data_IF_551361875832
#
_entry.id   IF_551361875832
#
_cell.length_a   1.000
_cell.length_b   1.000
_cell.length_c   1.000
_cell.angle_alpha   90.00
_cell.angle_beta   90.00
_cell.angle_gamma   90.00
#
_symmetry.space_group_name_H-M   'P 1'
#
loop_
_entity.id
_entity.type
_entity.pdbx_description
1 polymer ?
#
# COMPACT_ATOMS: atom_id res chain seq x y z
N UNK A 1 -24.94 7.02 -52.56
CA UNK A 1 -24.04 6.19 -52.78
C UNK A 1 -23.65 6.06 -51.25
N UNK A 2 -24.20 4.85 -50.66
CA UNK A 2 -23.03 4.94 -49.28
C UNK A 2 -22.37 3.78 -49.30
N UNK A 3 -21.00 4.32 -49.50
CA UNK A 3 -20.09 3.11 -49.66
C UNK A 3 -19.83 2.58 -48.41
N UNK A 4 -20.18 1.37 -48.43
CA UNK A 4 -20.35 0.39 -47.32
C UNK A 4 -18.68 -0.17 -47.23
N UNK A 5 -17.49 0.10 -46.58
CA UNK A 5 -16.08 -0.04 -46.35
C UNK A 5 -16.60 -1.54 -45.58
N UNK A 6 -15.14 -2.21 -46.11
CA UNK A 6 -15.65 -3.75 -46.12
C UNK A 6 -15.11 -3.88 -44.64
N UNK A 7 -15.64 -5.09 -44.19
CA UNK A 7 -14.91 -5.35 -42.69
C UNK A 7 -13.53 -5.32 -42.71
N UNK A 8 -12.72 -5.62 -43.58
CA UNK A 8 -11.56 -5.80 -43.59
C UNK A 8 -10.96 -4.06 -43.56
N UNK A 9 -11.04 -3.68 -44.27
CA UNK A 9 -10.43 -1.69 -44.42
C UNK A 9 -10.93 -1.31 -43.16
N UNK A 10 -12.16 -1.49 -42.55
CA UNK A 10 -13.07 -1.00 -41.36
C UNK A 10 -11.38 -1.79 -40.14
N UNK A 11 -10.67 -3.17 -40.31
CA UNK A 11 -10.15 -3.06 -38.76
C UNK A 11 -8.98 -2.23 -39.82
N UNK A 12 -8.29 -2.54 -41.10
CA UNK A 12 -7.08 -1.65 -41.34
C UNK A 12 -6.97 0.19 -40.86
N UNK A 13 -8.47 0.52 -41.16
CA UNK A 13 -8.86 1.74 -40.70
C UNK A 13 -8.72 1.95 -38.81
N UNK A 14 -9.33 0.94 -38.07
CA UNK A 14 -9.73 1.33 -36.79
C UNK A 14 -7.95 0.98 -35.75
N UNK A 15 -7.17 0.40 -36.46
CA UNK A 15 -5.89 0.00 -35.55
C UNK A 15 -4.95 1.19 -36.12
N UNK A 16 -5.00 2.03 -36.60
CA UNK A 16 -4.32 2.99 -36.87
C UNK A 16 -4.84 4.44 -35.46
N UNK A 17 -6.26 4.22 -35.44
CA UNK A 17 -7.03 4.82 -34.93
C UNK A 17 -6.43 4.69 -33.54
N UNK A 18 -6.80 3.59 -32.60
CA UNK A 18 -6.41 3.09 -31.53
C UNK A 18 -4.69 2.94 -30.83
N UNK A 19 -4.02 3.09 -31.84
CA UNK A 19 -2.43 3.40 -31.40
C UNK A 19 -2.49 4.86 -31.63
N UNK A 20 -3.41 6.02 -32.30
CA UNK A 20 -2.82 7.28 -32.19
C UNK A 20 -3.38 7.25 -30.82
N UNK A 21 -4.54 7.00 -30.27
CA UNK A 21 -5.64 7.18 -28.72
C UNK A 21 -4.34 6.70 -28.09
N UNK A 22 -3.69 5.61 -27.75
CA UNK A 22 -2.42 4.98 -27.23
C UNK A 22 -1.94 5.81 -26.94
N UNK A 23 -1.28 6.45 -28.19
CA UNK A 23 0.02 7.47 -28.55
C UNK A 23 0.05 9.05 -27.53
N UNK A 24 -1.71 9.37 -28.19
CA UNK A 24 -2.51 10.62 -27.58
C UNK A 24 -2.12 10.54 -25.77
N UNK A 25 -2.66 9.69 -25.58
CA UNK A 25 -2.56 9.05 -23.97
C UNK A 25 -0.84 8.71 -23.38
N UNK A 26 -0.30 8.29 -23.99
CA UNK A 26 1.24 7.95 -23.19
C UNK A 26 1.73 9.64 -22.90
N UNK A 27 1.38 10.39 -24.19
CA UNK A 27 2.67 11.53 -24.28
C UNK A 27 1.28 12.77 -23.62
N UNK A 28 0.06 12.55 -23.49
CA UNK A 28 -0.31 13.15 -22.67
C UNK A 28 0.21 12.75 -20.73
N UNK A 29 0.62 11.73 -20.64
CA UNK A 29 0.92 11.48 -18.97
C UNK A 29 2.23 12.17 -18.90
N UNK A 30 3.23 11.93 -20.23
CA UNK A 30 4.71 12.11 -19.86
C UNK A 30 4.28 13.66 -20.14
N UNK A 31 3.63 14.35 -20.66
CA UNK A 31 3.72 15.86 -20.02
C UNK A 31 2.63 16.47 -18.52
N UNK A 32 1.86 14.95 -17.75
CA UNK A 32 1.61 15.35 -16.49
C UNK A 32 3.02 15.36 -15.97
N UNK A 33 3.44 14.07 -16.07
CA UNK A 33 4.92 13.90 -15.36
C UNK A 33 5.95 15.27 -14.94
N UNK A 34 5.89 15.86 -16.56
CA UNK A 34 6.68 16.88 -16.65
C UNK A 34 6.14 17.81 -14.79
N UNK A 35 5.06 18.44 -15.42
CA UNK A 35 4.35 18.93 -14.36
C UNK A 35 4.46 18.76 -12.64
N UNK A 36 4.26 17.18 -12.57
CA UNK A 36 4.09 17.16 -10.95
C UNK A 36 5.64 17.21 -10.31
N UNK A 37 6.36 16.86 -11.24
CA UNK A 37 8.43 16.50 -11.06
C UNK A 37 8.97 18.01 -11.40
N UNK A 38 8.04 19.15 -11.65
CA UNK A 38 8.75 20.20 -11.86
C UNK A 38 9.53 20.88 -11.17
N UNK A 39 9.54 20.97 -9.49
CA UNK A 39 10.53 21.27 -8.64
C UNK A 39 11.87 20.57 -8.61
N UNK A 40 11.83 19.14 -9.32
CA UNK A 40 12.60 17.65 -8.90
C UNK A 40 13.39 18.29 -10.40
N UNK A 41 13.05 18.95 -11.36
CA UNK A 41 13.23 19.42 -12.80
C UNK A 41 14.47 20.33 -12.40
N UNK A 42 13.51 21.45 -11.82
CA UNK A 42 14.54 22.47 -11.14
C UNK A 42 16.06 22.66 -10.62
N UNK A 43 15.76 21.64 -9.65
CA UNK A 43 16.70 20.66 -8.89
C UNK A 43 17.93 20.25 -9.86
N UNK A 44 17.64 19.64 -10.80
CA UNK A 44 18.39 18.24 -11.62
C UNK A 44 19.02 19.55 -12.61
N UNK A 45 17.94 20.38 -13.37
CA UNK A 45 18.18 21.00 -14.51
C UNK A 45 17.39 22.19 -14.90
N UNK A 46 17.75 23.44 -13.85
CA UNK A 46 16.98 24.50 -14.07
C UNK A 46 17.03 25.53 -15.42
N UNK A 47 17.76 25.10 -16.65
CA UNK A 47 17.54 25.76 -17.45
C UNK A 47 17.59 25.17 -19.42
N UNK A 48 17.24 23.85 -19.03
CA UNK A 48 17.33 22.79 -19.80
C UNK A 48 16.02 22.71 -20.40
N UNK A 49 16.23 22.67 -21.95
CA UNK A 49 15.03 21.76 -22.39
C UNK A 49 14.49 20.66 -22.46
N UNK A 50 13.82 19.75 -21.23
CA UNK A 50 13.21 18.72 -21.04
C UNK A 50 13.13 17.90 -22.04
N UNK A 51 13.90 16.94 -22.61
CA UNK A 51 13.62 15.84 -23.69
C UNK A 51 12.65 14.86 -22.78
N UNK A 52 12.01 13.81 -23.61
CA UNK A 52 11.42 12.94 -23.29
C UNK A 52 11.75 11.83 -22.22
N UNK A 53 13.04 11.59 -22.77
CA UNK A 53 14.50 10.69 -21.92
C UNK A 53 14.31 10.97 -20.63
N UNK A 54 14.72 12.37 -20.52
CA UNK A 54 15.37 12.64 -19.36
C UNK A 54 13.88 13.33 -18.48
N UNK A 55 12.73 13.36 -18.72
CA UNK A 55 11.52 13.45 -18.36
C UNK A 55 11.28 12.25 -16.82
N UNK A 56 12.02 10.79 -18.38
CA UNK A 56 11.63 9.24 -17.92
C UNK A 56 12.27 9.27 -17.05
N UNK A 57 13.84 9.67 -16.87
CA UNK A 57 14.71 9.68 -16.33
C UNK A 57 14.62 9.82 -14.71
N UNK A 58 14.47 10.98 -14.98
CA UNK A 58 14.32 12.29 -13.22
C UNK A 58 13.01 11.24 -12.62
N UNK A 59 12.45 11.26 -13.23
CA UNK A 59 10.64 10.40 -12.71
C UNK A 59 11.43 9.00 -12.12
N UNK A 60 12.18 8.18 -12.56
CA UNK A 60 12.39 6.69 -12.10
C UNK A 60 13.32 6.95 -11.02
N UNK A 61 13.95 8.16 -11.18
CA UNK A 61 15.02 8.27 -9.80
C UNK A 61 14.51 9.11 -8.91
N UNK A 62 13.15 10.11 -8.85
CA UNK A 62 12.26 10.29 -7.67
C UNK A 62 11.76 9.32 -7.20
N UNK A 63 11.74 8.75 -8.33
CA UNK A 63 10.46 6.72 -7.57
C UNK A 63 11.12 5.86 -6.61
N UNK A 64 12.22 6.05 -7.00
CA UNK A 64 13.64 4.91 -6.27
C UNK A 64 13.70 5.84 -5.05
N UNK A 65 14.32 7.04 -5.00
CA UNK A 65 14.30 7.92 -4.11
C UNK A 65 13.63 7.55 -2.74
N UNK A 66 12.10 7.81 -3.03
CA UNK A 66 10.55 7.51 -2.51
C UNK A 66 10.69 6.23 -2.04
N UNK A 67 10.76 5.43 -2.96
CA UNK A 67 10.91 3.79 -2.40
C UNK A 67 11.81 3.73 -0.87
N UNK A 68 12.75 4.41 -1.37
CA UNK A 68 14.06 3.59 -0.17
C UNK A 68 13.60 4.40 0.89
N UNK A 69 12.81 5.79 1.15
CA UNK A 69 12.81 6.61 2.21
C UNK A 69 11.36 5.38 2.57
N UNK A 70 10.24 5.00 1.83
CA UNK A 70 9.13 3.92 2.48
C UNK A 70 9.94 2.55 3.24
N UNK A 71 10.86 2.14 2.16
CA UNK A 71 11.70 1.05 3.21
C UNK A 71 12.20 1.35 4.43
N UNK A 72 12.84 2.39 4.80
CA UNK A 72 13.66 2.88 5.89
C UNK A 72 12.65 3.18 6.87
N UNK A 73 11.10 3.86 6.51
CA UNK A 73 10.15 4.23 7.23
C UNK A 73 9.33 2.60 7.52
N UNK A 74 9.25 2.16 6.94
CA UNK A 74 8.55 0.62 7.13
C UNK A 74 9.73 -0.28 7.72
N UNK A 75 10.66 -0.35 7.50
CA UNK A 75 11.93 -0.78 8.89
C UNK A 75 11.58 -0.38 10.26
N UNK A 76 10.85 0.82 10.93
CA UNK A 76 11.34 1.68 11.53
C UNK A 76 9.61 0.99 12.12
N UNK A 77 8.85 0.84 11.38
CA UNK A 77 7.44 0.39 12.06
C UNK A 77 7.24 -1.79 11.56
N UNK A 78 8.01 -1.93 11.98
CA UNK A 78 8.59 -3.61 11.80
C UNK A 78 9.39 -3.56 12.86
N UNK A 79 9.22 -3.02 14.18
CA UNK A 79 9.40 -3.89 15.66
C UNK A 79 8.33 -4.36 16.40
N UNK A 80 8.14 -5.51 15.94
CA UNK A 80 6.67 -6.26 16.30
C UNK A 80 6.36 -6.31 17.77
N UNK A 81 7.32 -5.71 18.86
CA UNK A 81 7.48 -5.24 20.38
C UNK A 81 6.65 -3.69 20.52
N UNK A 82 7.35 -3.56 19.75
CA UNK A 82 7.13 -1.50 19.84
C UNK A 82 5.48 -1.64 18.91
N UNK A 83 5.31 -1.95 18.19
CA UNK A 83 3.64 -2.30 17.59
C UNK A 83 2.77 -3.07 18.65
N UNK A 84 3.28 -3.93 19.12
CA UNK A 84 2.31 -4.52 20.43
C UNK A 84 2.39 -3.55 21.82
N UNK A 85 3.68 -3.13 21.69
CA UNK A 85 3.38 -1.95 23.07
C UNK A 85 2.33 -0.62 22.63
N UNK A 86 2.57 -0.64 21.79
CA UNK A 86 1.75 0.98 21.25
C UNK A 86 -0.01 0.14 21.05
N UNK A 87 -0.32 -1.02 20.64
CA UNK A 87 -1.48 -1.69 20.90
C UNK A 87 -2.06 -1.94 22.38
N UNK A 88 -1.30 -2.43 22.46
CA UNK A 88 -1.52 -2.38 24.14
C UNK A 88 -2.02 -1.30 25.22
N UNK A 89 -0.85 -0.28 24.77
CA UNK A 89 -1.22 1.28 25.37
C UNK A 89 -2.47 1.75 24.94
N UNK A 90 -2.94 1.94 23.58
CA UNK A 90 -4.12 2.02 22.96
C UNK A 90 -5.32 1.37 24.29
N UNK A 91 -5.12 -0.01 24.10
CA UNK A 91 -5.98 -1.19 24.88
C UNK A 91 -6.06 -0.35 26.06
N UNK A 92 -5.27 -0.07 26.89
CA UNK A 92 -5.30 0.07 28.26
C UNK A 92 -6.17 1.46 28.57
N UNK A 93 -5.73 2.66 27.50
CA UNK A 93 -5.84 4.02 27.01
C UNK A 93 -7.50 3.72 27.62
N UNK A 94 -8.28 2.98 26.28
CA UNK A 94 -9.61 3.18 26.29
C UNK A 94 -10.41 1.74 27.46
N UNK A 95 -9.75 1.49 27.88
CA UNK A 95 -10.20 0.99 28.99
C UNK A 95 -10.04 1.61 30.35
N UNK A 96 -9.11 2.14 30.77
CA UNK A 96 -9.33 3.39 31.75
C UNK A 96 -10.55 4.48 31.20
N UNK A 97 -10.32 4.62 29.63
CA UNK A 97 -11.24 5.71 29.28
C UNK A 97 -12.79 5.50 29.63
N UNK A 98 -13.05 3.85 29.63
CA UNK A 98 -14.43 4.05 29.35
C UNK A 98 -15.00 3.21 31.04
N UNK A 99 -14.06 2.99 32.05
CA UNK A 99 -14.35 3.11 33.34
C UNK A 99 -14.48 4.59 34.09
N UNK A 100 -13.86 5.51 33.37
CA UNK A 100 -14.17 6.81 33.79
C UNK A 100 -15.75 7.00 33.40
N UNK A 101 -16.02 6.88 32.21
CA UNK A 101 -17.57 6.83 31.84
C UNK A 101 -18.64 6.02 32.75
N UNK A 102 -18.24 5.04 32.81
CA UNK A 102 -19.25 3.80 34.16
C UNK A 102 -18.71 3.89 35.16
N UNK A 103 -18.97 4.57 36.31
CA UNK A 103 -19.14 4.01 37.77
C UNK A 103 -18.62 2.89 38.03
N UNK A 104 -17.85 1.82 37.58
CA UNK A 104 -17.64 0.66 37.88
C UNK A 104 -17.42 0.05 39.61
N UNK A 105 -17.56 -0.97 40.66
CA UNK A 105 -17.30 -1.40 41.54
C UNK A 105 -15.99 -0.63 41.36
N UNK A 106 -15.35 -0.13 42.52
CA UNK A 106 -13.93 0.42 42.85
C UNK A 106 -13.26 -1.15 42.93
N UNK A 107 -13.84 -2.53 42.98
CA UNK A 107 -12.72 -3.25 42.95
C UNK A 107 -12.37 -3.88 42.00
N UNK A 108 -13.39 -4.07 40.70
CA UNK A 108 -13.12 -4.45 39.40
C UNK A 108 -11.84 -3.06 38.52
N UNK A 109 -12.38 -1.99 39.18
CA UNK A 109 -11.69 -0.85 38.21
C UNK A 109 -9.75 -1.48 38.87
N UNK A 110 -9.62 -1.46 40.39
CA UNK A 110 -8.51 -2.35 40.92
C UNK A 110 -7.86 -3.36 40.20
N UNK A 111 -8.86 -4.51 40.21
CA UNK A 111 -8.26 -5.29 40.03
C UNK A 111 -7.80 -5.49 38.78
N UNK A 112 -8.24 -4.65 37.79
CA UNK A 112 -8.10 -4.47 36.22
C UNK A 112 -7.12 -3.72 35.91
N UNK A 113 -6.63 -2.54 36.50
CA UNK A 113 -5.60 -2.07 36.76
C UNK A 113 -4.31 -3.12 37.07
N UNK A 114 -4.46 -3.84 37.65
CA UNK A 114 -3.46 -4.52 38.52
C UNK A 114 -3.10 -5.67 37.42
N UNK A 115 -3.90 -6.08 36.81
CA UNK A 115 -3.89 -7.26 35.67
C UNK A 115 -3.01 -6.36 34.20
N UNK A 116 -3.24 -5.13 34.26
CA UNK A 116 -2.61 -4.19 33.00
C UNK A 116 -0.91 -4.36 33.81
N UNK A 117 -0.88 -3.71 34.85
CA UNK A 117 0.17 -3.89 35.37
C UNK A 117 1.41 -4.84 35.50
N UNK A 118 0.64 -6.22 35.61
CA UNK A 118 1.02 -6.85 35.71
C UNK A 118 1.69 -7.76 34.21
N UNK A 119 0.90 -7.69 33.34
CA UNK A 119 1.20 -7.93 31.85
C UNK A 119 2.16 -6.95 31.36
N UNK A 120 2.76 -5.92 32.05
CA UNK A 120 3.89 -4.91 31.84
C UNK A 120 5.15 -5.39 32.29
N UNK A 121 5.56 -5.87 33.89
CA UNK A 121 6.16 -6.75 34.44
C UNK A 121 6.27 -7.97 33.69
N UNK A 122 6.03 -9.05 33.10
CA UNK A 122 6.08 -10.02 32.98
C UNK A 122 6.96 -10.49 31.76
N UNK A 123 7.61 -9.27 30.96
CA UNK A 123 8.56 -9.21 30.04
C UNK A 123 10.17 -9.90 30.23
N UNK A 124 10.62 -9.66 31.91
CA UNK A 124 11.61 -10.10 32.21
C UNK A 124 11.74 -11.27 33.44
N UNK A 125 11.24 -12.00 32.50
CA UNK A 125 12.25 -13.74 33.64
C UNK A 125 11.68 -14.50 32.23
N UNK A 126 12.95 -15.03 32.03
CA UNK A 126 13.34 -16.46 31.67
C UNK A 126 12.64 -17.47 30.64
N UNK A 127 13.57 -17.64 29.59
CA UNK A 127 12.94 -18.54 28.52
C UNK A 127 11.81 -20.08 29.65
N UNK A 128 11.13 -20.22 28.82
CA UNK A 128 10.47 -21.46 28.46
C UNK A 128 9.01 -21.90 27.37
N UNK A 129 9.32 -21.88 26.37
CA UNK A 129 8.61 -22.13 25.48
C UNK A 129 7.32 -23.31 25.32
N UNK A 130 6.49 -22.85 26.34
CA UNK A 130 5.12 -23.85 26.42
C UNK A 130 3.88 -22.63 26.11
N UNK A 131 3.11 -23.25 25.49
CA UNK A 131 1.80 -22.89 25.57
C UNK A 131 1.01 -21.85 26.03
N UNK A 132 1.64 -20.30 25.50
CA UNK A 132 1.01 -18.98 24.70
C UNK A 132 -0.51 -19.79 23.68
N UNK A 133 -1.32 -19.75 23.97
CA UNK A 133 -2.59 -19.97 23.33
C UNK A 133 -2.98 -18.87 22.74
N UNK A 134 -3.08 -18.72 21.18
CA UNK A 134 -3.19 -17.83 20.22
C UNK A 134 -4.52 -17.18 20.33
N UNK A 135 -4.36 -15.49 20.67
CA UNK A 135 -5.80 -14.72 20.75
C UNK A 135 -6.26 -15.27 19.59
N UNK A 136 -7.73 -16.23 19.73
CA UNK A 136 -8.41 -16.20 18.79
C UNK A 136 -8.76 -14.77 17.74
N UNK A 137 -8.30 -14.22 16.48
CA UNK A 137 -8.77 -13.57 15.53
C UNK A 137 -10.05 -13.59 15.06
N UNK A 138 -11.03 -12.35 14.96
CA UNK A 138 -12.19 -12.10 14.93
C UNK A 138 -12.47 -13.11 13.72
N UNK A 139 -13.62 -13.46 13.64
CA UNK A 139 -13.75 -14.58 12.34
C UNK A 139 -14.20 -13.63 11.54
N UNK A 140 -13.55 -14.15 9.96
CA UNK A 140 -13.79 -13.54 9.45
C UNK A 140 -14.62 -14.27 8.01
N UNK A 141 -15.79 -14.09 7.86
CA UNK A 141 -16.73 -14.64 7.02
C UNK A 141 -16.35 -14.79 5.35
N UNK A 142 -16.15 -16.41 5.35
CA UNK A 142 -16.37 -16.72 3.74
C UNK A 142 -17.20 -16.32 2.73
N UNK A 143 -17.20 -15.17 1.99
CA UNK A 143 -17.95 -15.13 0.84
C UNK A 143 -17.44 -16.18 -0.29
N UNK A 144 -18.20 -16.76 -0.68
CA UNK A 144 -18.30 -17.58 -1.92
C UNK A 144 -18.18 -17.01 -2.86
N UNK A 145 -16.76 -17.12 -3.35
CA UNK A 145 -16.42 -16.63 -5.03
C UNK A 145 -16.86 -18.08 -5.69
N UNK A 146 -17.03 -18.04 -7.35
CA UNK A 146 -17.14 -19.43 -7.78
C UNK A 146 -15.90 -19.52 -8.38
N UNK A 147 -15.59 -20.93 -8.70
CA UNK A 147 -14.28 -21.45 -9.28
C UNK A 147 -13.55 -21.00 -10.38
N UNK A 148 -12.21 -20.41 -10.53
CA UNK A 148 -11.46 -20.04 -11.63
C UNK A 148 -10.41 -21.05 -11.58
N UNK A 149 -10.20 -21.82 -12.54
CA UNK A 149 -9.24 -22.76 -12.71
C UNK A 149 -7.94 -22.41 -12.75
N UNK A 150 -7.12 -23.22 -12.00
CA UNK A 150 -5.68 -22.57 -11.70
C UNK A 150 -5.06 -22.46 -13.08
N UNK A 151 -4.51 -21.71 -13.90
CA UNK A 151 -3.12 -21.46 -15.24
C UNK A 151 -2.56 -20.82 -14.09
N UNK A 152 -0.96 -21.71 -14.23
CA UNK A 152 0.04 -21.34 -13.45
C UNK A 152 0.63 -20.40 -14.22
N UNK A 153 1.41 -19.18 -13.45
CA UNK A 153 2.14 -17.83 -13.60
C UNK A 153 3.07 -17.98 -14.49
N UNK A 154 2.68 -18.22 -16.13
CA UNK A 154 3.75 -17.46 -16.70
C UNK A 154 4.28 -15.96 -16.62
N UNK A 155 5.62 -15.87 -16.83
CA UNK A 155 5.60 -14.62 -16.48
C UNK A 155 5.04 -13.33 -17.66
N UNK A 156 4.66 -12.46 -17.56
CA UNK A 156 4.01 -11.78 -18.16
C UNK A 156 5.02 -10.81 -19.27
N UNK A 157 5.16 -11.44 -20.40
CA UNK A 157 5.36 -11.19 -21.35
C UNK A 157 4.84 -9.90 -22.15
N UNK A 158 5.87 -8.74 -21.36
CA UNK A 158 5.17 -7.84 -21.80
C UNK A 158 5.10 -7.79 -23.36
N UNK A 159 3.81 -7.53 -23.86
CA UNK A 159 3.42 -7.99 -25.56
C UNK A 159 3.49 -6.37 -25.99
N UNK A 160 4.27 -5.90 -26.55
CA UNK A 160 4.46 -4.46 -27.63
C UNK A 160 2.94 -4.71 -28.47
N UNK A 161 2.10 -3.97 -28.62
CA UNK A 161 0.99 -4.08 -29.58
C UNK A 161 1.29 -4.27 -30.77
#
# INVERSE_FOLDING_TARGET
MEEKLLPKEKNKLRKPVVEKMRRDRINSSIEQLKLLLEKEFQRHQPNSKLEKADILEVAVSYLKQQSQLQDQKTFIHKNPEQDFNSGYLRCLKEAMHFLSYYEPKKETQVQLIKHFCKAQLGTDASYSPALRGSPLSPCVFPRKQPAQKSVAAAPTIWRPW
#
